data_IF_439020126943
#
_entry.id   IF_439020126943
#
_cell.length_a   1.000
_cell.length_b   1.000
_cell.length_c   1.000
_cell.angle_alpha   90.00
_cell.angle_beta   90.00
_cell.angle_gamma   90.00
#
_symmetry.space_group_name_H-M   'P 1'
#
loop_
_entity.id
_entity.type
_entity.pdbx_description
1 polymer ?
#
# COMPACT_ATOMS: atom_id res chain seq x y z
N UNK A 1 17.26 -12.40 30.20
CA UNK A 1 16.25 -11.67 29.42
C UNK A 1 16.96 -11.53 27.89
N UNK A 2 16.31 -12.48 27.02
CA UNK A 2 17.38 -12.40 26.03
C UNK A 2 15.80 -11.24 24.83
N UNK A 3 16.34 -10.48 24.48
CA UNK A 3 15.89 -9.39 23.40
C UNK A 3 16.06 -10.13 21.89
N UNK A 4 15.07 -10.45 21.61
CA UNK A 4 14.51 -10.72 20.08
C UNK A 4 14.70 -9.95 19.20
N UNK A 5 15.70 -9.91 18.58
CA UNK A 5 16.21 -9.50 17.32
C UNK A 5 15.30 -9.81 16.34
N UNK A 6 14.02 -8.56 16.24
CA UNK A 6 13.37 -8.45 14.88
C UNK A 6 13.88 -8.78 13.54
N UNK A 7 13.51 -10.15 12.97
CA UNK A 7 13.86 -10.37 12.06
C UNK A 7 13.89 -9.46 10.14
N UNK A 8 14.51 -8.69 10.42
CA UNK A 8 14.40 -8.06 8.86
C UNK A 8 14.01 -8.82 7.86
N UNK A 9 12.66 -9.29 7.45
CA UNK A 9 12.66 -9.74 6.33
C UNK A 9 13.25 -9.09 5.16
N UNK A 10 13.85 -9.28 4.52
CA UNK A 10 14.40 -8.62 3.41
C UNK A 10 13.80 -9.50 2.05
N UNK A 11 12.49 -8.72 2.12
CA UNK A 11 11.39 -8.51 0.51
C UNK A 11 12.36 -7.49 -0.06
N UNK A 12 12.90 -7.77 -1.28
CA UNK A 12 13.27 -7.19 -2.07
C UNK A 12 12.25 -6.59 -3.33
N UNK A 13 12.44 -5.46 -2.36
CA UNK A 13 11.44 -4.12 -2.73
C UNK A 13 12.20 -3.93 -3.65
N UNK A 14 11.29 -3.78 -5.16
CA UNK A 14 11.56 -3.14 -6.67
C UNK A 14 10.48 -1.42 -6.64
N UNK A 15 10.51 -0.59 -5.65
CA UNK A 15 9.56 -0.08 -5.23
C UNK A 15 10.78 1.58 -5.64
N UNK A 16 10.88 1.84 -6.88
CA UNK A 16 11.41 2.88 -7.50
C UNK A 16 11.51 2.87 -8.86
N UNK A 17 10.14 3.07 -9.43
CA UNK A 17 9.92 3.48 -10.68
C UNK A 17 8.02 3.63 -10.74
N UNK A 18 7.48 5.02 -10.94
CA UNK A 18 6.96 5.25 -12.19
C UNK A 18 6.02 4.68 -12.55
N UNK A 19 4.83 5.89 -12.00
CA UNK A 19 3.61 5.10 -12.28
C UNK A 19 3.70 5.32 -13.99
N UNK A 20 3.70 3.77 -14.98
CA UNK A 20 3.94 3.91 -16.10
C UNK A 20 2.82 3.90 -16.43
N UNK A 21 2.75 3.91 -18.04
CA UNK A 21 1.75 3.75 -19.15
C UNK A 21 1.48 1.94 -19.13
N UNK A 22 2.77 1.25 -18.25
CA UNK A 22 2.56 0.02 -18.81
C UNK A 22 1.46 -0.50 -17.43
N UNK A 23 1.52 0.21 -16.79
CA UNK A 23 0.60 -0.35 -15.38
C UNK A 23 -1.07 -0.19 -15.62
N UNK A 24 -1.24 1.08 -15.71
CA UNK A 24 -2.33 1.31 -16.71
C UNK A 24 -3.09 0.44 -17.71
N UNK A 25 -2.15 -0.02 -18.54
CA UNK A 25 -2.23 -0.99 -19.71
C UNK A 25 -2.70 -2.41 -19.62
N UNK A 26 -2.02 -2.75 -17.68
CA UNK A 26 -2.37 -3.59 -17.20
C UNK A 26 -3.92 -3.73 -16.35
N UNK A 27 -3.98 -3.00 -15.87
CA UNK A 27 -5.32 -2.71 -15.19
C UNK A 27 -6.41 -2.76 -16.53
N UNK A 28 -6.29 -1.49 -17.15
CA UNK A 28 -7.13 -1.99 -18.40
C UNK A 28 -7.29 -3.63 -19.45
N UNK A 29 -6.52 -4.18 -19.38
CA UNK A 29 -6.70 -5.32 -20.04
C UNK A 29 -7.23 -6.94 -19.27
N UNK A 30 -7.60 -6.30 -18.25
CA UNK A 30 -8.10 -7.20 -16.94
C UNK A 30 -9.65 -6.33 -16.69
N UNK A 31 -10.41 -7.64 -17.26
CA UNK A 31 -11.67 -7.40 -16.94
C UNK A 31 -12.19 -7.05 -15.69
N UNK A 32 -12.85 -5.84 -15.39
CA UNK A 32 -13.81 -5.09 -14.63
C UNK A 32 -15.17 -6.34 -13.58
N UNK A 33 -14.38 -6.69 -12.93
CA UNK A 33 -16.09 -7.43 -12.07
C UNK A 33 -16.14 -6.48 -10.85
N UNK A 34 -17.03 -7.52 -10.28
CA UNK A 34 -17.66 -7.07 -8.79
C UNK A 34 -17.05 -8.31 -7.65
N UNK A 35 -17.56 -8.18 -6.53
CA UNK A 35 -17.04 -8.95 -5.61
C UNK A 35 -17.98 -10.54 -5.79
N UNK A 36 -19.23 -9.88 -6.50
CA UNK A 36 -20.49 -11.38 -6.51
C UNK A 36 -19.95 -11.98 -7.72
N UNK A 37 -19.90 -11.38 -8.95
CA UNK A 37 -19.25 -12.26 -9.85
C UNK A 37 -17.97 -12.59 -10.06
N UNK A 38 -16.74 -12.26 -9.57
CA UNK A 38 -15.73 -13.07 -9.43
C UNK A 38 -15.59 -14.33 -9.90
N UNK A 39 -14.58 -14.44 -10.72
CA UNK A 39 -14.43 -15.77 -11.21
C UNK A 39 -13.11 -16.16 -10.40
N UNK A 40 -12.89 -17.28 -9.90
CA UNK A 40 -11.71 -17.87 -8.81
C UNK A 40 -10.99 -18.42 -9.52
N UNK A 41 -11.10 -19.04 -10.99
CA UNK A 41 -10.19 -19.18 -12.29
C UNK A 41 -9.48 -18.25 -12.36
N UNK A 42 -9.84 -17.13 -13.02
CA UNK A 42 -9.53 -16.08 -13.45
C UNK A 42 -8.51 -15.46 -13.06
N UNK A 43 -8.10 -13.98 -13.41
CA UNK A 43 -7.41 -12.90 -12.50
C UNK A 43 -8.89 -12.12 -13.19
N UNK A 44 -9.00 -11.33 -11.92
CA UNK A 44 -9.83 -10.59 -11.90
C UNK A 44 -9.14 -8.90 -11.43
N UNK A 45 -10.33 -7.80 -12.18
CA UNK A 45 -9.84 -6.53 -11.87
C UNK A 45 -11.24 -5.80 -10.46
N UNK A 46 -11.06 -5.95 -9.59
CA UNK A 46 -11.70 -5.48 -8.64
C UNK A 46 -11.83 -3.76 -8.06
N UNK A 47 -12.83 -3.09 -8.78
CA UNK A 47 -12.70 -1.11 -8.06
C UNK A 47 -13.55 -1.23 -7.06
N UNK A 48 -12.91 -0.37 -6.11
CA UNK A 48 -13.74 -0.44 -4.53
C UNK A 48 -13.15 0.88 -3.65
N UNK A 49 -13.91 0.84 -2.30
CA UNK A 49 -13.36 1.90 -1.34
C UNK A 49 -12.50 0.77 -0.04
N UNK A 50 -12.00 1.44 0.02
CA UNK A 50 -10.89 0.95 0.81
C UNK A 50 -11.44 0.83 2.83
N UNK A 51 -11.60 0.01 3.13
CA UNK A 51 -12.43 -0.05 4.56
C UNK A 51 -11.31 -0.66 5.51
N UNK A 52 -11.08 -0.31 6.71
CA UNK A 52 -9.92 -0.81 7.75
C UNK A 52 -10.50 -1.56 8.72
N UNK A 53 -10.28 -2.98 8.71
CA UNK A 53 -10.72 -4.07 9.37
C UNK A 53 -10.30 -3.87 10.67
N UNK A 54 -8.87 -3.45 11.05
CA UNK A 54 -8.56 -3.40 12.31
C UNK A 54 -8.19 -1.93 12.32
N UNK A 55 -7.13 -1.21 13.91
CA UNK A 55 -7.15 -0.42 13.96
C UNK A 55 -5.76 0.23 12.85
N UNK A 56 -6.28 1.23 12.13
CA UNK A 56 -5.20 2.16 11.41
C UNK A 56 -3.84 2.27 11.73
N UNK A 57 -2.95 2.01 10.73
CA UNK A 57 -1.48 2.65 11.19
C UNK A 57 -1.62 3.89 11.24
N UNK A 58 -0.44 4.57 11.58
CA UNK A 58 -0.07 6.48 11.75
C UNK A 58 1.55 6.10 10.42
N UNK A 59 0.77 6.31 9.60
CA UNK A 59 2.31 7.04 8.56
C UNK A 59 3.13 8.13 9.53
N UNK A 60 4.55 7.23 9.22
CA UNK A 60 5.33 8.06 10.33
C UNK A 60 5.98 9.68 10.12
N UNK A 61 5.85 9.63 8.86
CA UNK A 61 5.99 11.27 8.59
C UNK A 61 4.82 12.57 8.45
N UNK A 62 3.76 12.07 7.52
CA UNK A 62 2.82 12.62 7.82
C UNK A 62 1.77 12.14 9.41
N UNK A 63 1.45 11.55 9.95
CA UNK A 63 1.01 11.41 10.74
C UNK A 63 -0.54 10.65 10.51
N UNK A 64 -0.68 10.74 9.29
CA UNK A 64 -2.00 10.37 8.19
C UNK A 64 -2.43 9.08 8.63
N UNK A 65 -3.97 9.02 9.54
CA UNK A 65 -4.54 7.37 9.05
C UNK A 65 -4.48 6.65 8.21
N UNK A 66 -4.02 5.11 7.87
CA UNK A 66 -3.86 4.62 6.85
C UNK A 66 -3.93 2.82 6.98
N UNK A 67 -4.17 2.17 5.97
CA UNK A 67 -4.33 1.02 5.69
C UNK A 67 -2.49 0.64 5.52
N UNK A 68 -2.16 1.20 4.88
CA UNK A 68 -0.63 0.86 4.05
C UNK A 68 -0.10 2.03 4.39
N UNK A 69 1.43 2.30 4.67
CA UNK A 69 2.34 3.46 4.06
C UNK A 69 3.91 2.37 3.13
N UNK A 70 4.16 3.55 2.61
CA UNK A 70 5.89 3.30 2.23
C UNK A 70 6.95 4.63 2.40
N UNK A 71 7.79 4.97 3.03
CA UNK A 71 8.56 5.84 3.25
C UNK A 71 9.80 5.59 2.93
N UNK A 72 10.87 6.76 2.37
CA UNK A 72 11.59 6.54 1.96
C UNK A 72 12.45 8.21 2.12
N UNK A 73 14.03 7.61 2.23
CA UNK A 73 14.60 8.89 2.25
C UNK A 73 15.71 8.58 1.47
N UNK A 74 15.94 9.66 0.88
CA UNK A 74 17.33 9.66 -0.29
C UNK A 74 17.65 11.12 0.02
N UNK A 75 18.76 10.94 -0.44
CA UNK A 75 19.82 12.30 -0.52
C UNK A 75 19.62 12.61 -2.38
N UNK A 76 20.23 13.74 -2.63
CA UNK A 76 20.50 14.12 -3.74
C UNK A 76 21.96 15.30 -3.51
N UNK A 77 23.06 14.09 -3.83
CA UNK A 77 24.46 14.77 -4.49
C UNK A 77 24.91 15.17 -5.46
N UNK A 78 24.51 16.63 -6.20
CA UNK A 78 24.19 17.06 -7.27
C UNK A 78 23.10 16.22 -8.32
N UNK A 79 23.60 15.22 -9.32
CA UNK A 79 22.61 14.65 -10.07
C UNK A 79 22.20 13.09 -9.53
N UNK A 80 23.36 13.06 -8.48
CA UNK A 80 23.06 11.35 -7.84
C UNK A 80 22.05 11.37 -6.87
N UNK A 81 21.34 10.27 -6.88
CA UNK A 81 20.22 10.28 -6.27
C UNK A 81 20.89 9.05 -5.31
N UNK A 82 21.00 8.99 -4.24
CA UNK A 82 21.22 7.55 -3.12
C UNK A 82 20.04 7.55 -2.13
N UNK A 83 19.24 6.23 -2.22
CA UNK A 83 18.84 6.24 -1.10
C UNK A 83 19.24 5.87 0.56
N UNK A 84 19.17 6.49 1.45
CA UNK A 84 19.50 6.29 3.14
C UNK A 84 18.85 5.00 3.87
N UNK A 85 17.28 5.23 3.54
CA UNK A 85 16.73 4.46 4.50
C UNK A 85 15.55 4.44 3.48
N UNK A 86 14.15 3.62 4.15
CA UNK A 86 13.21 3.26 4.05
C UNK A 86 12.41 1.94 5.14
N UNK A 87 10.97 2.39 5.01
CA UNK A 87 10.08 1.29 5.81
C UNK A 87 8.71 1.60 4.83
N UNK A 88 8.59 0.48 5.26
CA UNK A 88 6.73 0.02 4.34
C UNK A 88 6.16 -1.08 5.22
N UNK A 89 5.14 -0.44 5.49
CA UNK A 89 4.14 -1.31 6.73
C UNK A 89 2.48 -0.99 5.99
N UNK A 90 2.17 -3.03 5.58
CA UNK A 90 0.48 -2.92 5.64
C UNK A 90 0.00 -3.41 6.71
N UNK A 91 -1.38 -3.21 6.63
CA UNK A 91 -2.01 -4.10 7.27
C UNK A 91 -3.68 -4.66 6.24
N UNK A 92 -4.32 -6.24 6.47
CA UNK A 92 -5.13 -6.39 6.32
C UNK A 92 -6.36 -5.46 5.89
N UNK A 93 -6.54 -5.03 4.83
CA UNK A 93 -8.20 -4.46 4.66
C UNK A 93 -9.09 -5.01 3.77
N UNK A 94 -10.61 -4.21 3.93
CA UNK A 94 -11.57 -4.75 2.82
C UNK A 94 -11.27 -3.67 2.15
N UNK A 95 -12.11 -4.16 0.76
CA UNK A 95 -11.99 -3.30 -0.32
C UNK A 95 -13.65 -3.39 -0.76
N UNK A 96 -14.08 -2.30 -0.67
CA UNK A 96 -16.24 -2.40 -0.20
C UNK A 96 -16.55 -1.86 -2.33
N UNK A 97 -16.88 -3.00 -3.21
CA UNK A 97 -17.30 -2.22 -4.34
C UNK A 97 -19.10 -2.37 -4.76
N UNK A 98 -19.58 -1.96 -3.30
CA UNK A 98 -20.97 -1.87 -3.17
C UNK A 98 -21.77 -3.37 -3.36
N UNK A 99 -21.44 -4.46 -3.85
CA UNK A 99 -21.90 -5.39 -4.36
C UNK A 99 -21.26 -6.59 -3.31
N UNK A 100 -20.11 -6.39 -2.61
CA UNK A 100 -19.94 -7.23 -1.70
C UNK A 100 -18.37 -6.99 -1.05
N UNK A 101 -17.53 -7.40 0.12
CA UNK A 101 -16.11 -7.22 0.22
C UNK A 101 -15.56 -8.07 -0.15
N UNK A 102 -14.04 -7.45 -0.28
CA UNK A 102 -12.68 -8.49 -0.74
C UNK A 102 -11.66 -7.89 0.03
N UNK A 103 -10.94 -8.87 1.06
CA UNK A 103 -9.95 -8.63 1.96
C UNK A 103 -8.79 -8.95 1.04
N UNK A 104 -7.39 -8.15 1.34
CA UNK A 104 -6.52 -7.77 0.95
C UNK A 104 -5.55 -7.95 1.81
N UNK A 105 -4.56 -8.74 1.90
CA UNK A 105 -3.65 -8.73 2.75
C UNK A 105 -2.10 -7.82 1.63
N UNK A 106 -1.90 -6.36 1.98
CA UNK A 106 -0.57 -6.12 1.35
C UNK A 106 0.62 -6.64 1.27
N UNK A 107 0.84 -7.78 2.13
CA UNK A 107 2.18 -8.69 2.13
C UNK A 107 2.31 -9.15 0.85
N UNK A 108 3.26 -9.07 0.43
CA UNK A 108 3.55 -9.04 -1.11
C UNK A 108 2.78 -8.52 -2.17
N UNK A 109 2.44 -7.64 -1.88
CA UNK A 109 1.29 -7.16 -3.41
C UNK A 109 2.06 -5.67 -3.63
N UNK A 110 2.04 -5.31 -4.78
CA UNK A 110 2.55 -4.39 -5.38
C UNK A 110 1.52 -3.41 -5.57
N UNK A 111 1.82 -2.42 -4.30
CA UNK A 111 0.88 -1.32 -4.25
C UNK A 111 1.41 0.12 -5.27
N UNK A 112 0.14 0.53 -6.08
CA UNK A 112 0.91 2.16 -7.00
C UNK A 112 -0.01 3.02 -6.58
N UNK A 113 0.80 3.82 -5.29
CA UNK A 113 -0.03 5.08 -4.87
C UNK A 113 0.05 5.72 -5.72
N UNK A 114 -0.60 7.18 -5.93
CA UNK A 114 -0.20 8.41 -6.21
C UNK A 114 -0.18 9.51 -5.68
N UNK A 115 -0.80 9.22 -4.57
CA UNK A 115 -0.39 10.22 -3.35
C UNK A 115 0.94 10.12 -2.70
N UNK A 116 1.45 11.31 -2.71
CA UNK A 116 2.82 11.57 -2.27
C UNK A 116 3.46 12.52 -1.82
N UNK A 117 3.35 12.63 -0.29
CA UNK A 117 3.87 13.46 0.13
C UNK A 117 5.16 13.73 -0.12
N UNK A 118 6.14 15.22 -0.09
CA UNK A 118 7.54 14.68 -0.73
C UNK A 118 7.64 15.75 0.19
N UNK A 119 8.95 16.15 1.37
CA UNK A 119 9.59 16.84 1.95
C UNK A 119 11.18 17.05 1.36
N UNK A 120 11.03 18.46 0.95
CA UNK A 120 12.40 18.75 0.60
C UNK A 120 13.37 19.85 1.73
N UNK A 121 14.72 19.78 1.66
CA UNK A 121 15.26 20.52 2.74
C UNK A 121 15.38 22.23 1.83
N UNK A 122 15.17 22.82 2.83
CA UNK A 122 14.67 24.45 2.61
C UNK A 122 13.59 24.72 3.78
N UNK A 123 12.36 23.82 3.84
CA UNK A 123 11.37 24.06 4.85
C UNK A 123 10.94 23.02 6.23
N UNK A 124 12.18 21.71 5.92
CA UNK A 124 11.26 20.52 5.89
C UNK A 124 12.36 19.50 6.71
N UNK A 125 13.59 19.31 6.66
CA UNK A 125 14.34 18.81 7.11
C UNK A 125 14.67 18.28 8.49
N UNK A 126 14.31 19.60 9.26
CA UNK A 126 14.17 19.46 10.51
C UNK A 126 12.93 19.27 11.11
N UNK A 127 12.20 18.77 10.72
CA UNK A 127 10.78 18.40 11.09
C UNK A 127 10.96 17.00 11.85
N UNK A 128 10.10 17.32 13.15
CA UNK A 128 10.69 16.28 13.95
C UNK A 128 10.36 15.27 13.54
N UNK A 129 9.43 14.67 12.96
CA UNK A 129 8.79 13.72 12.39
C UNK A 129 10.11 12.84 11.43
N UNK A 130 10.76 13.50 10.93
CA UNK A 130 12.32 13.02 9.38
C UNK A 130 13.37 13.18 11.00
N UNK A 131 13.53 13.40 11.77
CA UNK A 131 14.40 13.24 12.43
C UNK A 131 14.69 11.93 13.48
N UNK A 132 12.96 11.86 14.19
CA UNK A 132 12.82 10.69 14.46
C UNK A 132 12.51 9.81 13.77
N UNK A 133 12.06 9.33 12.23
CA UNK A 133 12.24 8.34 11.19
C UNK A 133 13.97 8.00 11.45
N UNK A 134 14.92 8.67 10.70
CA UNK A 134 16.39 8.87 11.03
C UNK A 134 16.66 7.95 11.78
N UNK A 135 16.47 8.81 13.27
CA UNK A 135 17.18 7.92 14.49
C UNK A 135 16.55 6.36 14.80
N UNK A 136 15.19 6.06 14.42
CA UNK A 136 14.64 4.85 14.56
C UNK A 136 15.39 3.71 13.69
N UNK A 137 15.86 4.52 12.69
CA UNK A 137 16.75 3.54 11.35
C UNK A 137 17.90 3.94 11.48
N UNK A 138 18.30 4.56 12.64
CA UNK A 138 20.06 4.61 12.96
C UNK A 138 20.49 4.91 11.42
N UNK A 139 20.00 6.36 10.68
CA UNK A 139 20.31 6.70 9.58
C UNK A 139 21.08 7.75 9.94
N UNK A 140 22.27 8.47 9.29
CA UNK A 140 22.78 9.62 9.57
C UNK A 140 22.26 10.40 8.17
N UNK A 141 21.88 11.45 8.58
CA UNK A 141 21.14 12.72 7.53
C UNK A 141 22.72 13.42 7.43
N UNK A 142 23.32 13.74 5.86
CA UNK A 142 24.68 14.45 5.41
C UNK A 142 24.49 15.56 5.94
N UNK A 143 25.27 16.44 5.94
CA UNK A 143 25.01 17.91 6.01
C UNK A 143 24.69 19.03 5.07
N UNK A 144 24.06 20.02 5.36
CA UNK A 144 22.89 20.04 4.37
C UNK A 144 23.78 20.99 3.11
N UNK A 145 25.15 21.51 3.47
CA UNK A 145 25.77 21.87 2.39
C UNK A 145 26.48 20.95 1.31
N UNK A 146 26.19 19.67 1.73
CA UNK A 146 26.76 18.99 0.74
C UNK A 146 25.54 18.26 -0.12
N UNK A 147 24.78 17.76 0.42
CA UNK A 147 23.57 17.58 -0.45
C UNK A 147 21.88 18.07 0.10
N UNK A 148 20.74 17.14 -0.75
CA UNK A 148 19.53 17.80 -0.26
C UNK A 148 19.28 16.31 0.27
N UNK A 149 18.39 16.05 1.50
CA UNK A 149 17.53 15.45 1.49
C UNK A 149 16.03 15.45 1.08
N UNK A 150 14.95 14.29 1.15
CA UNK A 150 14.20 13.89 0.38
C UNK A 150 13.63 13.26 0.60
N UNK A 151 12.48 13.30 1.45
CA UNK A 151 11.89 12.18 2.08
C UNK A 151 10.09 11.74 1.07
N UNK A 152 10.35 11.05 1.15
CA UNK A 152 8.66 10.49 0.01
C UNK A 152 7.84 9.66 0.84
N UNK A 153 6.39 10.23 1.54
CA UNK A 153 5.74 9.37 1.98
C UNK A 153 4.53 8.96 0.78
N UNK A 154 4.42 7.95 1.08
CA UNK A 154 3.08 7.00 0.22
C UNK A 154 2.15 6.68 1.18
N UNK A 155 0.65 6.81 0.85
CA UNK A 155 -0.22 6.29 2.05
C UNK A 155 -1.30 5.92 1.50
N UNK A 156 -1.92 5.00 1.93
CA UNK A 156 -3.40 4.72 1.24
C UNK A 156 -4.62 4.22 2.37
N UNK A 157 -5.08 5.21 2.58
CA UNK A 157 -6.02 5.96 3.45
C UNK A 157 -7.79 5.13 3.53
N UNK A 158 -8.20 4.76 4.80
CA UNK A 158 -9.40 4.47 4.32
C UNK A 158 -9.89 5.00 4.15
N UNK A 159 -11.26 4.69 3.29
CA UNK A 159 -12.03 5.84 1.78
C UNK A 159 -11.26 5.46 1.02
N UNK A 160 -9.91 5.50 0.45
CA UNK A 160 -9.68 5.67 -0.54
C UNK A 160 -10.16 4.71 -1.37
N UNK A 161 -10.39 5.15 -3.02
CA UNK A 161 -11.22 4.42 -3.83
C UNK A 161 -9.81 3.37 -4.81
N UNK A 162 -9.84 2.49 -4.99
CA UNK A 162 -8.57 1.92 -5.49
C UNK A 162 -9.40 0.52 -6.48
N UNK A 163 -8.42 0.38 -7.45
CA UNK A 163 -8.50 -0.62 -8.37
C UNK A 163 -7.87 -1.54 -7.86
N UNK A 164 -7.93 -2.86 -7.85
CA UNK A 164 -7.19 -4.24 -7.59
C UNK A 164 -7.11 -5.03 -8.60
N UNK A 165 -5.94 -5.61 -9.22
CA UNK A 165 -5.93 -6.59 -9.73
C UNK A 165 -5.43 -8.17 -8.98
N UNK A 166 -5.58 -9.40 -9.06
CA UNK A 166 -5.52 -10.51 -8.03
C UNK A 166 -5.89 -11.71 -8.86
N UNK A 167 -5.80 -12.82 -8.02
CA UNK A 167 -6.78 -13.92 -8.16
C UNK A 167 -7.02 -14.19 -6.59
N UNK A 168 -8.39 -14.72 -6.77
CA UNK A 168 -8.39 -14.87 -5.29
C UNK A 168 -10.11 -15.87 -5.22
N UNK A 169 -10.16 -16.42 -4.20
CA UNK A 169 -11.16 -17.54 -3.63
C UNK A 169 -12.52 -16.80 -2.71
N UNK A 170 -13.50 -17.12 -2.73
CA UNK A 170 -14.22 -16.76 -1.83
C UNK A 170 -14.29 -17.69 -0.51
N UNK A 171 -14.57 -16.63 0.77
CA UNK A 171 -14.71 -17.41 2.13
C UNK A 171 -15.79 -16.72 2.43
N UNK A 172 -16.24 -17.37 3.89
CA UNK A 172 -17.44 -16.98 4.32
C UNK A 172 -16.62 -15.88 4.99
N UNK A 173 -17.86 -14.59 5.18
CA UNK A 173 -17.76 -13.60 5.67
C UNK A 173 -17.69 -13.43 7.31
N UNK A 174 -16.66 -13.80 7.98
CA UNK A 174 -16.70 -13.53 9.48
C UNK A 174 -17.73 -11.99 10.23
N UNK A 175 -17.72 -11.18 9.38
CA UNK A 175 -18.83 -10.19 9.51
C UNK A 175 -20.44 -10.35 9.63
N UNK A 176 -20.90 -10.30 10.94
CA UNK A 176 -21.94 -10.99 10.25
C UNK A 176 -23.14 -9.74 10.12
N UNK A 177 -22.57 -8.67 9.62
CA UNK A 177 -22.94 -7.82 8.74
C UNK A 177 -22.92 -7.96 7.25
N UNK A 178 -22.48 -8.99 6.95
CA UNK A 178 -22.48 -9.09 5.26
C UNK A 178 -23.41 -10.07 4.95
N UNK A 179 -23.92 -11.12 5.98
CA UNK A 179 -25.27 -11.74 5.96
C UNK A 179 -26.54 -10.65 5.44
N UNK A 180 -27.30 -10.92 4.06
CA UNK A 180 -28.34 -10.22 3.40
C UNK A 180 -29.26 -10.65 3.97
N UNK A 181 -29.71 -12.00 4.86
CA UNK A 181 -30.75 -12.45 5.09
C UNK A 181 -30.82 -14.05 6.08
N UNK A 182 -31.51 -14.09 6.36
CA UNK A 182 -31.35 -15.16 7.86
C UNK A 182 -30.91 -16.64 7.27
N UNK A 183 -30.60 -16.96 6.17
CA UNK A 183 -29.66 -18.44 5.51
C UNK A 183 -28.92 -17.71 4.86
N UNK A 184 -27.90 -16.23 4.87
CA UNK A 184 -27.24 -16.06 3.65
C UNK A 184 -25.98 -15.95 4.63
N UNK A 185 -24.96 -16.71 4.74
CA UNK A 185 -23.15 -16.36 5.58
C UNK A 185 -23.10 -15.44 5.18
N UNK A 186 -23.05 -14.48 4.15
CA UNK A 186 -22.33 -13.77 3.42
C UNK A 186 -20.91 -14.51 2.98
N UNK A 187 -20.63 -13.97 2.07
CA UNK A 187 -19.25 -14.28 1.55
C UNK A 187 -18.17 -13.64 0.79
N UNK A 188 -16.89 -13.32 1.46
CA UNK A 188 -15.87 -12.19 0.92
C UNK A 188 -15.11 -13.00 -0.25
N UNK A 189 -14.26 -12.42 -1.26
CA UNK A 189 -13.65 -12.78 -1.93
C UNK A 189 -11.74 -12.18 -0.83
N UNK A 190 -11.09 -13.40 -1.06
CA UNK A 190 -9.70 -13.21 -0.05
C UNK A 190 -8.97 -13.17 -1.41
N UNK A 191 -8.33 -12.23 -1.69
CA UNK A 191 -7.41 -12.21 -3.20
C UNK A 191 -5.63 -12.06 -2.21
N UNK A 192 -5.39 -13.78 -2.63
CA UNK A 192 -3.89 -14.39 -2.56
C UNK A 192 -2.89 -13.37 -3.27
N UNK A 193 -1.64 -12.62 -2.25
CA UNK A 193 -0.39 -12.34 -3.32
C UNK A 193 0.62 -13.53 -2.77
N UNK A 194 1.18 -13.50 -4.33
CA UNK A 194 2.77 -14.14 -3.88
C UNK A 194 3.48 -13.55 -4.90
N UNK A 195 4.95 -13.44 -4.61
CA UNK A 195 6.30 -13.10 -5.58
C UNK A 195 5.93 -13.05 -6.54
N UNK A 196 5.49 -14.51 -7.36
CA UNK A 196 5.63 -14.47 -8.67
C UNK A 196 3.90 -14.08 -9.50
N UNK A 197 3.09 -13.93 -8.55
CA UNK A 197 1.76 -13.26 -8.78
C UNK A 197 1.45 -12.57 -7.99
N UNK A 198 1.70 -11.66 -7.79
CA UNK A 198 1.63 -10.34 -6.50
C UNK A 198 0.21 -9.50 -7.13
N UNK A 199 -0.43 -9.59 -6.25
CA UNK A 199 -1.80 -8.52 -6.12
C UNK A 199 -1.49 -7.58 -6.51
N UNK A 200 -1.87 -6.73 -7.15
CA UNK A 200 -1.76 -4.70 -7.53
C UNK A 200 -2.70 -4.31 -7.32
N UNK A 201 -2.77 -3.38 -6.91
CA UNK A 201 -3.21 -2.27 -6.03
C UNK A 201 -2.65 -0.50 -6.23
N UNK A 202 -4.37 0.21 -7.04
CA UNK A 202 -3.63 1.28 -7.52
C UNK A 202 -4.81 2.41 -7.13
N UNK A 203 -4.46 3.43 -6.82
CA UNK A 203 -5.14 4.55 -6.98
C UNK A 203 -6.29 5.49 -7.54
N UNK A 204 -4.86 5.19 -8.25
CA UNK A 204 -5.05 6.10 -10.11
C UNK A 204 -6.57 6.10 -10.51
N UNK A 205 -7.30 7.10 -10.94
CA UNK A 205 -8.50 6.79 -11.60
C UNK A 205 -8.40 6.35 -12.66
N UNK A 206 -7.84 6.32 -13.48
CA UNK A 206 -7.82 5.80 -14.81
C UNK A 206 -7.73 4.48 -14.85
N UNK A 207 -7.04 3.38 -13.66
CA UNK A 207 -7.43 2.21 -12.92
C UNK A 207 -8.48 2.10 -12.68
N UNK A 208 -9.29 2.93 -12.20
CA UNK A 208 -10.88 2.39 -11.86
C UNK A 208 -12.05 2.81 -12.69
N UNK A 209 -11.67 3.61 -14.02
CA UNK A 209 -12.34 3.05 -15.03
C UNK A 209 -12.76 2.00 -15.76
#
# INVERSE_FOLDING_TARGET
>A
MLAGVPALSAAALSFGRWYSRRTRRRFQRVPLTTTRSFDERAVGRLVGDVRAIERALRAPLSGRPCVYYWVELSVYEGRFRRRLCGEERGRSFALDDGHGSALLDPADAELVIGERSRYCDGLGADAAEVQAFLARHACECPPPLRASLVAVEMVLEPGARVAVIGRGVRESDPDPRAARGYRDSGERVVLSSTPREPVRVSDDPACCE
#
